data_IF_357449277917
#
_entry.id   IF_357449277917
#
_cell.length_a   1.000
_cell.length_b   1.000
_cell.length_c   1.000
_cell.angle_alpha   90.00
_cell.angle_beta   90.00
_cell.angle_gamma   90.00
#
_symmetry.space_group_name_H-M   'P 1'
#
loop_
_entity.id
_entity.type
_entity.pdbx_description
1 polymer ?
#
# COMPACT_ATOMS: atom_id res chain seq x y z
N UNK A 1 -27.66 15.99 30.58
CA UNK A 1 -27.87 14.86 31.31
C UNK A 1 -27.73 13.70 30.32
N UNK A 2 -26.88 12.68 30.47
CA UNK A 2 -26.43 11.37 29.28
C UNK A 2 -26.94 10.38 29.31
N UNK A 3 -27.53 10.40 28.31
CA UNK A 3 -28.18 9.41 27.14
C UNK A 3 -27.30 8.13 27.31
N UNK A 4 -26.42 7.92 27.85
CA UNK A 4 -25.47 6.71 27.83
C UNK A 4 -25.95 5.56 29.44
N UNK A 5 -27.19 6.03 30.20
CA UNK A 5 -27.55 5.13 30.79
C UNK A 5 -28.85 3.69 30.41
N UNK A 6 -29.00 4.14 29.18
CA UNK A 6 -30.56 2.86 28.66
C UNK A 6 -29.74 1.83 28.02
N UNK A 7 -28.24 1.57 28.14
CA UNK A 7 -27.86 0.39 27.45
C UNK A 7 -27.18 -0.42 28.28
N UNK A 8 -27.11 0.12 29.70
CA UNK A 8 -26.26 -1.32 30.62
C UNK A 8 -26.91 -2.80 30.90
N UNK A 9 -28.39 -2.70 30.51
CA UNK A 9 -28.67 -3.90 31.17
C UNK A 9 -28.97 -4.99 30.08
N UNK A 10 -28.56 -4.46 28.97
CA UNK A 10 -28.55 -5.33 27.76
C UNK A 10 -27.65 -7.03 27.55
N UNK A 11 -26.52 -6.41 28.58
CA UNK A 11 -25.36 -6.71 28.52
C UNK A 11 -25.49 -8.67 29.10
N UNK A 12 -26.52 -8.65 30.50
CA UNK A 12 -27.55 -9.72 30.88
C UNK A 12 -28.44 -10.47 29.93
N UNK A 13 -28.90 -10.29 29.27
CA UNK A 13 -29.73 -11.51 28.39
C UNK A 13 -29.13 -12.31 27.21
N UNK A 14 -29.21 -13.29 27.13
CA UNK A 14 -28.55 -14.68 26.28
C UNK A 14 -29.96 -13.67 24.99
N UNK A 15 -29.15 -14.35 23.19
CA UNK A 15 -29.31 -14.13 22.28
C UNK A 15 -29.58 -15.72 21.53
N UNK A 16 -30.39 -16.14 20.99
CA UNK A 16 -30.12 -17.09 19.99
C UNK A 16 -30.02 -16.40 18.69
N UNK A 17 -29.01 -17.28 18.12
CA UNK A 17 -28.81 -16.81 16.91
C UNK A 17 -29.41 -17.66 15.66
N UNK A 18 -30.28 -16.71 14.89
CA UNK A 18 -30.84 -17.61 13.73
C UNK A 18 -30.64 -18.39 12.80
N UNK A 19 -29.28 -18.67 12.73
CA UNK A 19 -28.64 -19.06 11.90
C UNK A 19 -28.41 -20.60 12.13
N UNK A 20 -27.53 -20.90 13.22
CA UNK A 20 -27.16 -22.10 13.91
C UNK A 20 -28.00 -22.60 15.16
N UNK A 21 -29.10 -21.45 15.62
CA UNK A 21 -29.89 -22.14 16.51
C UNK A 21 -28.96 -21.89 18.22
N UNK A 22 -27.73 -21.99 18.34
CA UNK A 22 -27.14 -21.69 19.80
C UNK A 22 -27.51 -19.80 20.37
N UNK A 23 -27.03 -20.64 21.23
CA UNK A 23 -27.89 -19.34 22.04
C UNK A 23 -25.85 -18.53 22.98
N UNK A 24 -25.85 -16.94 22.79
CA UNK A 24 -24.86 -16.64 23.34
C UNK A 24 -25.03 -15.62 23.85
N UNK A 25 -24.27 -15.21 25.00
CA UNK A 25 -24.30 -13.63 25.85
C UNK A 25 -24.47 -12.92 24.53
N UNK A 26 -25.50 -12.08 24.56
CA UNK A 26 -25.91 -10.35 24.10
C UNK A 26 -24.76 -9.88 23.77
N UNK A 27 -23.73 -9.63 23.45
CA UNK A 27 -22.35 -8.67 23.59
C UNK A 27 -21.92 -8.48 22.35
N UNK A 28 -21.03 -7.40 21.97
CA UNK A 28 -20.76 -7.63 20.56
C UNK A 28 -18.99 -8.50 20.55
N UNK A 29 -18.85 -9.41 21.74
CA UNK A 29 -17.86 -10.54 21.11
C UNK A 29 -18.79 -11.59 20.04
N UNK A 30 -20.00 -11.71 20.41
CA UNK A 30 -21.15 -12.67 19.81
C UNK A 30 -21.13 -12.11 18.40
N UNK A 31 -22.48 -11.18 18.54
CA UNK A 31 -23.33 -10.21 17.94
C UNK A 31 -22.85 -9.16 17.33
N UNK A 32 -22.74 -8.46 16.22
CA UNK A 32 -22.54 -7.56 15.35
C UNK A 32 -23.34 -6.35 16.26
N UNK A 33 -22.85 -5.09 16.38
CA UNK A 33 -24.16 -4.15 16.84
C UNK A 33 -24.26 -3.09 15.41
N UNK A 34 -25.17 -3.17 15.05
CA UNK A 34 -25.80 -2.06 14.08
C UNK A 34 -26.80 -0.95 14.31
N UNK A 35 -26.80 0.06 14.19
CA UNK A 35 -27.71 1.30 14.42
C UNK A 35 -29.31 1.15 13.87
N UNK A 36 -30.34 0.87 14.64
CA UNK A 36 -31.90 0.75 14.35
C UNK A 36 -31.68 1.49 13.22
N UNK A 37 -32.74 0.82 11.63
CA UNK A 37 -33.16 1.54 11.03
C UNK A 37 -34.13 2.65 11.07
N UNK A 38 -34.80 2.93 12.00
CA UNK A 38 -36.30 3.79 12.19
C UNK A 38 -35.48 4.62 13.48
N UNK A 39 -34.37 4.39 14.59
CA UNK A 39 -34.36 4.89 15.15
C UNK A 39 -32.65 5.21 15.33
N UNK A 40 -32.37 6.03 14.66
CA UNK A 40 -30.95 6.39 14.63
C UNK A 40 -29.50 6.15 15.93
N UNK A 41 -30.29 6.77 17.01
CA UNK A 41 -29.83 6.56 18.46
C UNK A 41 -29.73 5.62 19.00
N UNK A 42 -30.53 4.79 18.41
CA UNK A 42 -30.80 3.35 18.89
C UNK A 42 -29.83 2.20 18.67
N UNK A 43 -28.55 1.48 18.88
CA UNK A 43 -28.17 0.33 18.32
C UNK A 43 -29.02 -1.14 18.50
N UNK A 44 -28.75 -1.88 18.01
CA UNK A 44 -29.02 -3.50 17.97
C UNK A 44 -28.20 -4.48 17.79
N UNK A 45 -28.44 -5.38 17.81
CA UNK A 45 -27.78 -6.70 17.43
C UNK A 45 -27.82 -7.40 16.32
N UNK A 46 -27.08 -7.97 15.77
CA UNK A 46 -27.87 -8.91 14.67
C UNK A 46 -28.52 -9.89 14.76
N UNK A 47 -29.34 -10.66 14.27
CA UNK A 47 -29.95 -11.72 14.44
C UNK A 47 -28.96 -12.83 14.20
N UNK A 48 -27.71 -13.15 13.43
CA UNK A 48 -27.11 -13.75 13.68
C UNK A 48 -25.52 -13.30 14.34
N UNK A 49 -25.09 -14.78 14.84
CA UNK A 49 -24.04 -14.62 15.44
C UNK A 49 -22.24 -14.29 14.64
N UNK A 50 -21.66 -13.25 14.82
CA UNK A 50 -20.21 -13.00 14.28
C UNK A 50 -19.62 -14.29 13.60
N UNK A 51 -19.85 -15.41 13.64
CA UNK A 51 -19.21 -16.87 12.94
C UNK A 51 -20.15 -17.17 12.17
N UNK A 52 -21.26 -17.00 11.78
CA UNK A 52 -22.40 -17.02 10.94
C UNK A 52 -22.09 -16.10 10.19
N UNK A 53 -22.29 -15.15 10.55
CA UNK A 53 -22.71 -13.88 9.97
C UNK A 53 -20.93 -13.75 8.63
N UNK A 54 -19.99 -13.76 9.00
CA UNK A 54 -18.50 -14.11 8.34
C UNK A 54 -18.62 -15.70 7.77
N UNK A 55 -19.55 -16.44 8.28
CA UNK A 55 -19.46 -17.71 6.79
C UNK A 55 -20.85 -17.54 5.72
N UNK A 56 -21.24 -16.45 6.17
CA UNK A 56 -22.33 -15.94 5.11
C UNK A 56 -21.71 -14.80 4.34
N UNK A 57 -20.76 -14.27 4.97
CA UNK A 57 -20.19 -13.26 3.77
C UNK A 57 -18.98 -14.03 3.05
N UNK A 58 -18.54 -15.06 3.53
CA UNK A 58 -17.37 -15.47 3.05
C UNK A 58 -17.95 -16.48 1.94
N UNK A 59 -19.23 -17.05 2.10
CA UNK A 59 -19.40 -17.77 0.78
C UNK A 59 -20.56 -16.52 -0.10
N UNK A 60 -20.78 -15.08 0.30
CA UNK A 60 -20.95 -14.90 -0.83
C UNK A 60 -20.06 -14.01 -1.33
N UNK A 61 -18.84 -13.63 -1.28
CA UNK A 61 -17.60 -13.21 -2.04
C UNK A 61 -17.46 -14.57 -2.88
N UNK A 62 -17.64 -15.80 -2.45
CA UNK A 62 -16.73 -16.79 -3.20
C UNK A 62 -18.27 -16.91 -4.61
N UNK A 63 -19.34 -17.09 -4.47
CA UNK A 63 -20.26 -16.77 -5.12
C UNK A 63 -20.27 -15.42 -6.15
N UNK A 64 -20.05 -14.07 -5.89
CA UNK A 64 -19.72 -13.09 -6.44
C UNK A 64 -18.29 -12.60 -6.54
N UNK A 65 -17.21 -13.48 -6.97
CA UNK A 65 -15.72 -13.28 -7.19
C UNK A 65 -15.45 -12.09 -8.40
N UNK A 66 -16.30 -12.39 -9.65
CA UNK A 66 -16.16 -10.86 -10.49
C UNK A 66 -16.77 -9.54 -9.48
N UNK A 67 -18.17 -9.41 -8.81
CA UNK A 67 -18.17 -7.98 -8.72
C UNK A 67 -17.17 -7.53 -7.39
N UNK A 68 -16.66 -8.51 -6.63
CA UNK A 68 -15.84 -8.12 -5.55
C UNK A 68 -14.81 -7.38 -6.49
N UNK A 69 -13.72 -8.54 -7.07
CA UNK A 69 -12.72 -7.71 -8.12
C UNK A 69 -12.63 -6.15 -8.83
N UNK A 70 -14.25 -5.84 -9.08
CA UNK A 70 -14.63 -4.89 -9.88
C UNK A 70 -14.54 -3.83 -8.79
N UNK A 71 -14.96 -3.85 -7.51
CA UNK A 71 -15.32 -3.19 -6.86
C UNK A 71 -13.90 -2.74 -5.83
N UNK A 72 -13.26 -4.00 -6.28
CA UNK A 72 -11.68 -3.64 -5.39
C UNK A 72 -10.73 -3.35 -6.64
N UNK A 73 -10.91 -3.20 -7.22
CA UNK A 73 -10.19 -2.63 -8.56
C UNK A 73 -10.52 -0.89 -8.69
N UNK A 74 -11.96 -0.78 -9.01
CA UNK A 74 -12.59 0.63 -8.62
C UNK A 74 -12.12 1.45 -7.00
N UNK A 75 -11.79 1.02 -6.33
CA UNK A 75 -11.50 1.38 -4.59
C UNK A 75 -10.08 1.45 -5.08
N UNK A 76 -9.27 0.73 -5.47
CA UNK A 76 -7.67 1.02 -5.93
C UNK A 76 -7.09 1.74 -6.79
N UNK A 77 -8.55 2.58 -7.60
CA UNK A 77 -8.19 3.46 -8.76
C UNK A 77 -8.45 5.09 -8.07
N UNK A 78 -8.96 5.21 -6.80
CA UNK A 78 -8.97 6.06 -6.13
C UNK A 78 -7.52 6.49 -5.15
N UNK A 79 -7.35 7.82 -5.36
CA UNK A 79 -6.29 8.06 -4.85
C UNK A 79 -6.21 7.10 -3.09
N UNK A 80 -6.71 7.51 -2.49
CA UNK A 80 -6.86 6.70 -0.94
C UNK A 80 -6.49 5.13 -1.22
N UNK A 81 -7.34 4.92 -2.05
CA UNK A 81 -6.86 3.23 -1.93
C UNK A 81 -5.78 2.53 -2.58
N UNK A 82 -5.25 3.58 -3.32
CA UNK A 82 -3.96 3.46 -4.46
C UNK A 82 -2.71 3.52 -3.46
N UNK A 83 -2.66 3.99 -2.44
CA UNK A 83 -1.65 4.45 -1.13
C UNK A 83 -2.15 3.45 -0.01
N UNK A 84 -3.12 3.65 0.51
CA UNK A 84 -3.62 2.26 1.32
C UNK A 84 -2.64 1.14 1.29
N UNK A 85 -2.67 0.61 -0.21
CA UNK A 85 -2.02 -0.45 -0.93
C UNK A 85 -0.35 -0.78 -0.54
N UNK A 86 -0.01 0.86 -1.57
CA UNK A 86 1.44 1.25 -1.00
C UNK A 86 1.57 0.86 0.23
N UNK A 87 1.09 1.71 1.53
CA UNK A 87 1.37 1.34 3.06
C UNK A 87 1.17 -0.02 3.55
N UNK A 88 0.22 -0.81 2.84
CA UNK A 88 -0.23 -2.26 2.95
C UNK A 88 1.33 -3.23 2.86
N UNK A 89 2.09 -2.68 1.80
CA UNK A 89 3.15 -3.32 1.01
C UNK A 89 4.07 -2.80 2.11
N UNK A 90 4.01 -1.84 2.48
CA UNK A 90 5.45 -1.52 3.30
C UNK A 90 5.27 -1.68 5.24
N UNK A 91 3.85 -2.22 5.45
CA UNK A 91 3.83 -2.85 6.49
C UNK A 91 3.75 -4.26 6.34
N UNK A 92 3.91 -4.69 5.52
CA UNK A 92 4.60 -5.84 5.00
C UNK A 92 5.77 -6.82 4.65
N UNK A 93 6.52 -5.28 4.50
CA UNK A 93 7.98 -5.28 4.09
C UNK A 93 9.04 -6.32 6.03
N UNK A 94 9.42 -7.38 4.86
CA UNK A 94 10.59 -7.96 5.85
C UNK A 94 11.52 -7.36 6.47
N UNK A 95 12.18 -6.05 5.57
CA UNK A 95 12.70 -5.06 6.21
C UNK A 95 12.64 -4.38 7.32
N UNK A 96 11.25 -4.21 7.46
CA UNK A 96 10.10 -3.22 8.38
C UNK A 96 9.71 -2.16 8.29
N UNK A 97 8.88 -1.66 9.30
CA UNK A 97 8.21 -0.30 9.12
C UNK A 97 7.98 0.43 10.77
N UNK A 98 8.32 1.60 10.45
CA UNK A 98 8.32 2.57 11.72
C UNK A 98 7.21 3.69 11.67
N UNK A 99 6.42 3.36 10.43
CA UNK A 99 5.13 4.24 10.10
C UNK A 99 4.28 3.66 11.48
N UNK A 100 3.71 4.41 12.43
CA UNK A 100 2.64 4.47 13.12
C UNK A 100 0.89 4.20 12.58
N UNK A 101 0.82 4.84 11.55
CA UNK A 101 -0.81 4.63 10.94
C UNK A 101 -0.63 5.22 9.19
N UNK A 102 -1.53 5.28 8.76
CA UNK A 102 -1.86 5.62 7.60
C UNK A 102 -1.73 7.34 7.01
N UNK A 103 -1.43 7.96 8.15
CA UNK A 103 -2.00 9.54 8.12
C UNK A 103 -0.07 9.88 8.04
N UNK A 104 0.37 9.11 8.97
CA UNK A 104 1.89 9.52 9.14
C UNK A 104 2.67 8.89 7.85
N UNK A 105 2.50 8.04 6.92
CA UNK A 105 2.33 7.83 5.86
C UNK A 105 2.57 8.72 4.37
N UNK A 106 0.97 9.44 4.58
CA UNK A 106 0.50 9.67 3.78
C UNK A 106 1.23 11.63 3.75
N UNK A 107 1.92 11.93 4.89
CA UNK A 107 2.17 13.12 5.10
C UNK A 107 3.91 13.40 4.33
N UNK A 108 4.48 12.07 4.85
CA UNK A 108 5.62 11.49 3.49
C UNK A 108 4.93 12.22 2.26
N UNK A 109 4.25 11.84 1.50
CA UNK A 109 3.49 12.14 0.16
C UNK A 109 3.15 13.52 -0.42
N UNK A 110 2.22 14.08 0.82
CA UNK A 110 2.05 15.29 0.72
C UNK A 110 3.28 16.50 1.19
N UNK A 111 4.21 16.03 2.32
CA UNK A 111 5.41 16.92 2.04
C UNK A 111 6.46 16.69 0.40
N UNK A 112 6.43 15.39 -0.11
CA UNK A 112 7.09 15.54 -1.40
C UNK A 112 6.06 15.94 -2.50
N UNK A 113 4.71 15.64 -2.41
CA UNK A 113 4.40 16.77 -3.39
C UNK A 113 4.37 18.42 -4.15
N UNK A 114 4.54 18.49 -2.23
CA UNK A 114 5.38 20.02 -2.55
C UNK A 114 6.37 20.67 -3.40
N UNK A 115 7.09 19.68 -3.09
CA UNK A 115 8.40 19.99 -3.30
C UNK A 115 8.91 19.44 -4.78
N UNK A 116 7.98 18.21 -5.53
CA UNK A 116 8.32 17.92 -7.05
C UNK A 116 6.87 17.69 -7.76
N UNK A 117 5.81 17.99 -7.21
CA UNK A 117 4.36 17.80 -7.88
C UNK A 117 4.78 16.24 -7.77
N UNK A 118 4.00 15.96 -9.13
CA UNK A 118 3.56 15.07 -9.14
C UNK A 118 4.73 14.19 -10.10
N UNK A 119 5.74 14.46 -10.16
CA UNK A 119 6.65 14.21 -10.99
C UNK A 119 7.71 13.20 -10.19
N UNK A 120 8.63 12.39 -10.61
CA UNK A 120 9.18 11.54 -9.82
C UNK A 120 11.05 12.08 -9.72
N UNK A 121 11.19 11.81 -8.15
CA UNK A 121 12.26 12.87 -7.97
C UNK A 121 13.78 12.13 -8.54
N UNK A 122 13.46 10.77 -9.26
CA UNK A 122 14.72 10.08 -9.65
C UNK A 122 14.40 10.57 -11.10
N UNK A 123 13.65 10.75 -11.65
CA UNK A 123 13.12 11.08 -13.09
C UNK A 123 12.64 11.86 -13.44
N UNK A 124 12.67 13.39 -13.36
CA UNK A 124 11.78 14.74 -12.75
C UNK A 124 10.82 14.55 -14.79
N UNK A 125 11.41 14.32 -15.45
CA UNK A 125 10.44 14.03 -16.80
C UNK A 125 9.43 12.98 -17.18
N UNK A 126 9.69 12.13 -15.70
CA UNK A 126 8.36 11.30 -15.41
C UNK A 126 6.88 11.38 -14.65
N UNK A 127 6.31 11.72 -15.25
CA UNK A 127 5.00 12.31 -14.18
C UNK A 127 4.15 11.21 -13.51
N UNK A 128 4.45 10.56 -12.55
CA UNK A 128 3.48 9.23 -12.07
C UNK A 128 2.30 9.23 -11.77
N UNK A 129 2.01 8.03 -11.80
CA UNK A 129 0.41 7.53 -12.30
C UNK A 129 0.04 6.64 -10.96
N UNK A 130 -1.17 6.56 -11.25
CA UNK A 130 -1.80 5.47 -9.91
C UNK A 130 -3.00 4.52 -10.35
N UNK A 131 -2.48 3.77 -11.52
CA UNK A 131 -3.21 2.99 -12.22
C UNK A 131 -2.62 1.22 -12.03
N UNK A 132 -3.86 1.00 -10.87
CA UNK A 132 -3.85 -0.59 -10.89
C UNK A 132 -5.00 -0.90 -11.22
N UNK A 133 -5.40 -2.61 -10.86
CA UNK A 133 -6.07 -3.45 -11.32
C UNK A 133 -6.24 -3.99 -13.07
N UNK A 134 -5.36 -3.68 -13.66
CA UNK A 134 -4.78 -4.19 -14.79
C UNK A 134 -4.18 -5.59 -15.07
N UNK A 135 -3.61 -5.70 -13.66
CA UNK A 135 -2.98 -7.21 -13.67
C UNK A 135 -1.35 -6.86 -13.88
N UNK A 136 -1.18 -5.51 -14.21
CA UNK A 136 0.29 -5.26 -14.59
C UNK A 136 0.27 -3.59 -14.06
N UNK A 137 2.08 -3.72 -13.54
CA UNK A 137 2.43 -2.49 -13.17
C UNK A 137 2.88 -1.58 -14.13
N UNK A 138 2.46 -0.05 -14.52
CA UNK A 138 3.14 0.76 -15.46
C UNK A 138 4.05 0.94 -15.05
N UNK A 139 5.47 1.11 -16.07
CA UNK A 139 6.60 2.26 -15.63
C UNK A 139 6.56 3.29 -14.69
N UNK A 140 5.57 3.91 -14.74
CA UNK A 140 4.97 5.22 -14.41
C UNK A 140 4.47 5.27 -13.29
N UNK A 141 3.60 3.93 -12.71
CA UNK A 141 2.93 3.92 -11.22
C UNK A 141 4.18 4.49 -10.38
N UNK A 142 3.36 5.34 -9.43
CA UNK A 142 3.70 5.40 -7.98
C UNK A 142 4.53 4.15 -7.27
N UNK A 143 5.88 4.33 -6.45
CA UNK A 143 6.22 3.14 -6.00
C UNK A 143 6.70 3.64 -5.05
N UNK A 144 6.92 2.87 -3.62
CA UNK A 144 8.01 3.52 -2.06
C UNK A 144 9.08 2.78 -2.56
N UNK A 145 10.09 4.06 -2.40
CA UNK A 145 11.69 3.17 -2.26
C UNK A 145 11.84 3.85 -1.12
N UNK A 146 13.21 3.13 -0.87
CA UNK A 146 13.95 3.68 0.58
C UNK A 146 14.92 3.71 0.53
N UNK A 147 15.38 5.20 0.50
CA UNK A 147 16.56 5.92 0.90
C UNK A 147 17.80 5.19 1.11
N UNK A 148 17.62 4.11 2.24
CA UNK A 148 18.99 3.65 2.72
C UNK A 148 18.21 2.06 2.59
N UNK A 149 18.37 0.98 1.68
CA UNK A 149 17.81 -0.25 1.55
C UNK A 149 18.17 -0.99 2.76
N UNK A 150 19.09 -0.72 3.67
CA UNK A 150 19.30 -1.52 5.00
C UNK A 150 18.44 -1.47 6.06
N UNK A 151 18.06 -0.11 5.95
CA UNK A 151 17.20 0.47 6.87
C UNK A 151 15.52 0.07 6.48
N UNK A 152 15.15 0.50 7.70
CA UNK A 152 13.20 -0.08 7.45
C UNK A 152 12.68 1.30 7.00
N UNK A 153 11.23 1.10 6.27
CA UNK A 153 10.77 1.99 6.18
C UNK A 153 10.31 2.91 7.20
N UNK A 154 10.79 4.42 7.30
CA UNK A 154 10.81 5.65 8.15
C UNK A 154 10.22 6.73 7.01
N UNK A 155 9.81 7.86 7.82
CA UNK A 155 9.50 9.44 7.88
C UNK A 155 10.90 9.77 6.54
N UNK A 156 11.87 9.43 7.38
CA UNK A 156 13.48 10.06 7.01
C UNK A 156 13.69 8.61 5.53
N UNK A 157 13.31 7.87 5.42
CA UNK A 157 13.98 6.69 4.68
C UNK A 157 12.54 6.29 3.75
N UNK A 158 12.11 7.02 3.17
CA UNK A 158 11.14 6.80 2.02
C UNK A 158 10.93 7.62 1.16
N UNK A 159 10.58 7.34 -0.45
CA UNK A 159 10.78 8.24 -1.20
C UNK A 159 9.49 7.83 -1.96
N UNK A 160 8.71 8.92 -2.50
CA UNK A 160 7.39 7.96 -3.34
C UNK A 160 8.47 8.30 -4.91
N UNK A 161 8.33 7.55 -5.67
CA UNK A 161 9.56 7.21 -6.95
C UNK A 161 8.37 6.37 -8.34
N UNK A 162 8.58 6.86 -9.87
CA UNK A 162 7.91 6.21 -10.46
C UNK A 162 9.00 3.96 -10.41
N UNK A 163 7.89 3.74 -10.70
CA UNK A 163 8.15 1.99 -10.35
C UNK A 163 9.18 1.80 -11.57
N UNK A 164 9.63 2.20 -12.73
CA UNK A 164 10.40 2.04 -13.37
C UNK A 164 11.81 2.67 -12.87
N UNK A 165 11.69 3.86 -11.94
CA UNK A 165 13.29 4.38 -10.90
C UNK A 165 13.63 3.15 -10.12
N UNK A 166 12.27 3.15 -9.51
CA UNK A 166 12.72 2.05 -7.80
C UNK A 166 13.19 0.75 -8.39
N UNK A 167 12.93 0.38 -9.58
CA UNK A 167 12.73 -1.18 -10.11
C UNK A 167 14.54 -1.07 -10.89
N UNK A 168 15.06 0.29 -11.41
CA UNK A 168 16.07 0.08 -11.99
C UNK A 168 17.23 1.06 -10.86
N UNK A 169 17.05 1.49 -9.62
CA UNK A 169 17.75 1.51 -8.75
C UNK A 169 17.97 0.56 -7.61
N UNK A 170 17.50 -0.57 -7.95
CA UNK A 170 17.57 -1.66 -6.97
C UNK A 170 17.82 -1.87 -5.53
N UNK A 171 19.18 -2.51 -5.53
CA UNK A 171 19.70 -2.08 -4.25
C UNK A 171 20.89 -1.07 -3.84
N UNK A 172 20.91 -0.31 -5.16
CA UNK A 172 22.06 0.76 -5.04
C UNK A 172 22.24 1.72 -3.69
N UNK A 173 22.67 1.79 -3.02
CA UNK A 173 22.85 2.66 -1.75
C UNK A 173 23.33 3.93 -2.27
N UNK A 174 23.00 5.11 -1.44
CA UNK A 174 23.23 6.42 -1.78
C UNK A 174 25.00 6.36 -1.55
N UNK A 175 25.63 5.52 -0.84
CA UNK A 175 26.79 5.69 -0.66
C UNK A 175 27.45 5.34 -2.34
N UNK A 176 27.19 4.04 -2.68
CA UNK A 176 27.50 3.48 -4.30
C UNK A 176 27.24 4.45 -5.41
N UNK A 177 25.89 5.22 -5.21
CA UNK A 177 25.61 6.24 -6.14
C UNK A 177 26.03 7.39 -5.85
N UNK A 178 27.01 7.94 -4.67
CA UNK A 178 27.82 8.51 -4.80
C UNK A 178 29.21 8.23 -5.45
N UNK A 179 29.93 7.45 -5.46
CA UNK A 179 30.88 6.38 -5.95
C UNK A 179 30.59 6.50 -7.57
N UNK A 180 29.41 6.41 -7.77
CA UNK A 180 29.31 6.03 -9.26
C UNK A 180 29.28 7.35 -9.87
N UNK A 181 28.51 8.28 -9.31
CA UNK A 181 28.78 9.87 -9.81
C UNK A 181 30.18 10.68 -9.54
N UNK A 182 31.00 10.10 -9.06
CA UNK A 182 32.38 10.44 -8.51
C UNK A 182 32.44 9.97 -9.84
N UNK A 183 33.21 8.57 -10.32
CA UNK A 183 33.81 8.22 -11.05
C UNK A 183 33.19 8.19 -12.29
N UNK A 184 31.74 8.56 -12.92
CA UNK A 184 31.17 9.39 -14.37
C UNK A 184 31.81 10.63 -14.10
N UNK A 185 31.57 11.22 -13.08
CA UNK A 185 32.57 13.16 -13.53
C UNK A 185 33.82 12.60 -13.65
N UNK A 186 34.33 11.87 -13.63
CA UNK A 186 35.96 12.06 -13.99
C UNK A 186 35.91 11.78 -15.11
N UNK A 187 36.92 12.64 -16.06
CA UNK A 187 36.56 12.85 -17.23
C UNK A 187 37.25 11.48 -18.37
N UNK A 188 38.26 11.00 -17.85
CA UNK A 188 38.30 9.46 -18.30
C UNK A 188 36.99 8.60 -18.80
N UNK A 189 35.89 8.46 -17.52
CA UNK A 189 35.62 7.40 -17.88
C UNK A 189 33.71 8.27 -18.79
N UNK A 190 33.72 9.32 -18.80
CA UNK A 190 32.25 10.07 -19.83
C UNK A 190 32.55 9.77 -21.14
N UNK A 191 33.69 9.57 -21.31
CA UNK A 191 34.41 9.30 -23.11
C UNK A 191 33.68 7.60 -22.85
N UNK A 192 34.21 6.56 -22.09
CA UNK A 192 33.37 5.19 -22.48
C UNK A 192 32.26 5.37 -22.35
N UNK A 193 31.36 6.40 -21.79
CA UNK A 193 29.86 6.45 -22.11
C UNK A 193 29.05 7.13 -22.99
N UNK A 194 29.97 7.66 -23.69
CA UNK A 194 29.10 8.15 -24.71
C UNK A 194 29.95 7.26 -26.07
N UNK A 195 30.95 6.62 -26.01
CA UNK A 195 31.38 5.37 -27.48
C UNK A 195 30.50 4.44 -26.84
N UNK A 196 29.68 3.94 -25.78
CA UNK A 196 28.14 3.10 -25.76
C UNK A 196 27.23 3.62 -26.38
N UNK A 197 26.47 4.98 -26.00
CA UNK A 197 25.81 5.69 -26.78
C UNK A 197 25.78 5.88 -27.97
N UNK A 198 26.84 6.05 -28.63
CA UNK A 198 27.36 6.00 -29.90
C UNK A 198 27.30 4.69 -30.97
N UNK A 199 26.75 3.57 -30.32
CA UNK A 199 26.96 2.08 -30.69
C UNK A 199 28.48 1.82 -31.74
N UNK A 200 29.51 2.70 -31.30
CA UNK A 200 31.23 1.95 -31.31
C UNK A 200 31.30 0.85 -30.61
N UNK A 201 31.19 -0.64 -30.20
CA UNK A 201 31.64 -1.40 -29.65
C UNK A 201 33.06 -1.41 -29.26
N UNK A 202 33.86 -0.68 -28.99
CA UNK A 202 35.02 -0.60 -28.29
C UNK A 202 35.27 -1.37 -27.00
N UNK A 203 35.84 -2.81 -27.22
CA UNK A 203 36.15 -4.17 -26.11
C UNK A 203 35.82 -3.38 -24.96
N UNK A 204 34.97 -3.48 -24.11
CA UNK A 204 34.70 -3.27 -22.91
C UNK A 204 34.82 -3.99 -21.50
N UNK A 205 35.71 -4.38 -21.34
CA UNK A 205 36.04 -5.54 -20.25
C UNK A 205 35.05 -6.09 -19.08
N UNK A 206 33.80 -4.28 -18.84
CA UNK A 206 33.27 -4.37 -17.38
C UNK A 206 31.53 -4.76 -18.18
N UNK A 207 31.56 -5.43 -19.01
CA UNK A 207 29.98 -5.81 -19.59
C UNK A 207 29.93 -7.40 -18.80
N UNK A 208 29.19 -7.86 -18.02
CA UNK A 208 28.99 -9.29 -17.41
C UNK A 208 28.30 -10.18 -18.74
N UNK A 209 28.35 -11.30 -19.26
CA UNK A 209 27.70 -11.53 -19.83
C UNK A 209 26.62 -12.11 -19.76
N UNK A 210 25.40 -11.06 -20.05
CA UNK A 210 23.89 -11.52 -19.76
C UNK A 210 23.72 -13.13 -20.21
N UNK A 211 23.62 -14.08 -19.80
CA UNK A 211 23.21 -15.53 -19.61
C UNK A 211 21.65 -14.87 -20.99
N UNK A 212 21.67 -15.22 -22.12
CA UNK A 212 20.35 -15.48 -22.60
C UNK A 212 19.73 -16.57 -21.98
#
# INVERSE_FOLDING_TARGET
MSLRRKYVNSALTNKTCNKCGNTYPRTEDYFYRKKHHARKDVFIYESNCITCALKKSKQWKKNNKSRVIVQQIKYLQTEKGYFKSLFHSVRKSKRGNLFNDFDEFMECWILQQQKYGEYCPYYPHIKMTRIKGTGKTTPTNISTDRLVNTLPYAKDNIMFVSWKANNEKGDVSPYLAGKMLDFIKNKKMLKIFVDIDTGNRTNNPFIPPYKR
#
